data_IF_502677958281
#
_entry.id   IF_502677958281
#
_cell.length_a   1.000
_cell.length_b   1.000
_cell.length_c   1.000
_cell.angle_alpha   90.00
_cell.angle_beta   90.00
_cell.angle_gamma   90.00
#
_symmetry.space_group_name_H-M   'P 1'
#
loop_
_entity.id
_entity.type
_entity.pdbx_description
1 polymer ?
#
# COMPACT_ATOMS: atom_id res chain seq x y z
N UNK A 1 13.03 -26.11 6.70
CA UNK A 1 13.81 -25.26 6.70
C UNK A 1 14.14 -24.07 5.71
N UNK A 2 13.49 -24.10 4.96
CA UNK A 2 13.86 -22.91 4.04
C UNK A 2 12.88 -21.51 4.64
N UNK A 3 11.31 -22.12 4.29
CA UNK A 3 10.24 -21.06 4.90
C UNK A 3 10.69 -19.84 6.21
N UNK A 4 11.16 -20.93 6.86
CA UNK A 4 12.09 -20.06 8.12
C UNK A 4 12.83 -19.26 8.02
N UNK A 5 13.47 -19.53 7.00
CA UNK A 5 15.03 -18.42 6.83
C UNK A 5 14.78 -17.09 6.07
N UNK A 6 12.99 -17.23 4.78
CA UNK A 6 12.68 -16.26 3.97
C UNK A 6 11.69 -15.62 5.32
N UNK A 7 11.44 -15.62 5.82
CA UNK A 7 10.26 -15.33 6.72
C UNK A 7 11.11 -14.87 8.01
N UNK A 8 12.31 -15.15 8.18
CA UNK A 8 13.12 -14.44 9.29
C UNK A 8 13.93 -13.32 8.48
N UNK A 9 14.20 -13.45 7.59
CA UNK A 9 14.81 -12.23 6.72
C UNK A 9 13.53 -10.88 6.49
N UNK A 10 12.12 -11.01 6.18
CA UNK A 10 11.19 -9.97 6.12
C UNK A 10 11.37 -9.38 7.26
N UNK A 11 11.02 -10.26 7.93
CA UNK A 11 10.70 -9.20 9.80
C UNK A 11 11.86 -8.50 10.25
N UNK A 12 13.36 -8.89 9.80
CA UNK A 12 14.17 -7.80 9.84
C UNK A 12 14.24 -6.37 9.35
N UNK A 13 13.16 -6.72 7.91
CA UNK A 13 13.33 -5.30 7.12
C UNK A 13 11.64 -4.42 7.27
N UNK A 14 11.15 -5.31 7.83
CA UNK A 14 9.99 -4.43 8.32
C UNK A 14 10.44 -4.17 9.59
N UNK A 15 11.04 -4.14 10.51
CA UNK A 15 11.53 -3.61 11.80
C UNK A 15 12.69 -2.22 11.58
N UNK A 16 13.63 -2.94 10.46
CA UNK A 16 14.44 -1.50 9.50
C UNK A 16 13.55 -0.55 9.39
N UNK A 17 12.75 -0.63 8.63
CA UNK A 17 11.76 0.12 8.14
C UNK A 17 10.95 0.89 8.67
N UNK A 18 10.56 0.21 9.63
CA UNK A 18 9.56 1.06 10.69
C UNK A 18 10.02 2.00 11.65
N UNK A 19 12.10 1.74 11.37
CA UNK A 19 12.33 3.41 12.30
C UNK A 19 12.07 4.54 11.64
N UNK A 20 11.56 4.30 10.26
CA UNK A 20 11.71 5.97 9.47
C UNK A 20 10.42 6.32 9.23
N UNK A 21 9.42 7.64 9.25
CA UNK A 21 8.77 8.18 9.51
C UNK A 21 8.02 7.98 7.76
N UNK A 22 7.14 8.15 7.55
CA UNK A 22 6.20 7.83 6.22
C UNK A 22 6.36 9.53 5.81
N UNK A 23 6.93 9.91 4.66
CA UNK A 23 6.50 10.77 3.88
C UNK A 23 5.28 11.74 3.45
N UNK A 24 5.31 12.82 4.44
CA UNK A 24 3.81 13.24 3.96
C UNK A 24 3.77 13.78 2.44
N UNK A 25 2.86 13.60 1.90
CA UNK A 25 2.21 14.11 0.35
C UNK A 25 1.54 14.68 0.09
N UNK A 26 1.72 15.93 -0.15
CA UNK A 26 0.64 17.40 -0.36
C UNK A 26 0.01 16.95 -1.69
N UNK A 27 -1.00 17.32 -1.78
CA UNK A 27 -2.36 17.45 -3.29
C UNK A 27 -1.04 18.40 -4.08
N UNK A 28 -0.97 19.73 -3.60
CA UNK A 28 0.26 20.23 -4.73
C UNK A 28 1.33 19.99 -5.23
N UNK A 29 1.95 18.93 -4.65
CA UNK A 29 3.22 17.73 -4.68
C UNK A 29 3.31 16.84 -5.49
N UNK A 30 1.91 16.38 -5.61
CA UNK A 30 1.56 15.64 -6.59
C UNK A 30 1.28 16.16 -8.32
N UNK A 31 0.56 17.43 -7.97
CA UNK A 31 0.23 17.62 -9.26
C UNK A 31 1.64 18.39 -9.86
N UNK A 32 2.18 19.23 -8.98
CA UNK A 32 3.59 19.62 -9.74
C UNK A 32 4.65 18.48 -9.91
N UNK A 33 4.80 18.09 -9.51
CA UNK A 33 5.61 16.42 -10.07
C UNK A 33 4.97 16.07 -11.24
N UNK A 34 3.74 15.74 -11.47
CA UNK A 34 2.78 15.36 -12.70
C UNK A 34 3.04 16.16 -13.65
N UNK A 35 3.75 17.55 -13.77
CA UNK A 35 3.92 18.25 -14.61
C UNK A 35 5.76 18.19 -14.97
N UNK A 36 6.41 18.24 -14.19
CA UNK A 36 7.53 18.20 -14.05
C UNK A 36 8.87 16.76 -13.70
N UNK A 37 8.03 16.01 -13.13
CA UNK A 37 8.71 15.56 -12.29
C UNK A 37 9.16 13.89 -12.98
N UNK A 38 10.35 13.31 -12.79
CA UNK A 38 11.20 12.28 -13.54
C UNK A 38 10.79 10.73 -12.90
N UNK A 39 10.45 10.02 -13.84
CA UNK A 39 10.39 8.22 -13.31
C UNK A 39 11.44 8.23 -12.23
N UNK A 40 12.65 8.71 -12.95
CA UNK A 40 13.86 8.56 -11.69
C UNK A 40 13.82 8.53 -10.37
N UNK A 41 13.17 10.06 -10.40
CA UNK A 41 12.68 10.49 -8.93
C UNK A 41 11.70 9.37 -8.30
N UNK A 42 10.44 9.65 -8.73
CA UNK A 42 9.80 8.65 -8.50
C UNK A 42 9.95 7.52 -7.84
N UNK A 43 10.54 6.35 -8.86
CA UNK A 43 11.42 5.33 -8.36
C UNK A 43 12.38 5.34 -7.13
N UNK A 44 13.19 6.28 -6.97
CA UNK A 44 13.90 6.37 -5.65
C UNK A 44 13.39 6.60 -4.67
N UNK A 45 12.09 7.42 -4.64
CA UNK A 45 11.41 7.95 -3.25
C UNK A 45 10.23 6.41 -3.14
N UNK A 46 9.31 5.91 -4.26
CA UNK A 46 8.58 4.18 -3.75
C UNK A 46 9.35 3.66 -3.14
N UNK A 47 10.49 2.77 -3.73
CA UNK A 47 11.25 1.70 -3.84
C UNK A 47 11.63 1.76 -1.54
N UNK A 48 11.53 3.17 -1.36
CA UNK A 48 11.51 3.45 0.08
C UNK A 48 10.11 3.34 0.59
N UNK A 49 9.38 4.15 0.38
CA UNK A 49 8.58 4.97 1.04
C UNK A 49 7.65 3.96 0.86
N UNK A 50 7.25 3.26 0.03
CA UNK A 50 6.44 1.79 0.15
C UNK A 50 6.71 1.18 1.28
N UNK A 51 8.06 0.55 1.40
CA UNK A 51 8.69 -0.28 2.61
C UNK A 51 8.41 0.13 3.56
N UNK A 52 8.67 1.71 3.89
CA UNK A 52 7.89 2.38 4.92
C UNK A 52 6.71 2.18 5.48
N UNK A 53 5.93 2.39 4.74
CA UNK A 53 4.45 2.72 4.66
C UNK A 53 4.15 1.09 4.91
N UNK A 54 4.22 -0.31 4.78
CA UNK A 54 4.27 -1.52 5.16
C UNK A 54 4.53 -1.54 6.15
N UNK A 55 5.66 -1.33 6.57
CA UNK A 55 6.39 -1.56 7.59
C UNK A 55 5.60 -0.71 9.07
N UNK A 56 5.01 -0.02 8.99
CA UNK A 56 4.24 0.37 9.42
C UNK A 56 2.90 -0.20 10.17
N UNK A 57 2.20 -0.44 8.95
CA UNK A 57 0.94 -0.96 9.42
C UNK A 57 1.12 -2.47 9.34
N UNK A 58 2.41 -3.43 9.20
CA UNK A 58 2.88 -3.92 10.08
C UNK A 58 2.82 -4.36 11.63
N UNK A 59 3.33 -2.99 11.94
CA UNK A 59 3.62 -2.97 13.63
C UNK A 59 2.17 -3.07 14.08
N UNK A 60 0.77 -1.96 13.77
CA UNK A 60 -0.31 -2.35 13.39
C UNK A 60 -0.91 -3.61 13.96
N UNK A 61 -0.64 -4.16 13.27
CA UNK A 61 -0.93 -5.84 13.40
C UNK A 61 -0.43 -6.11 15.16
N UNK A 62 -0.22 -5.73 15.45
CA UNK A 62 0.34 -6.18 17.37
C UNK A 62 -1.13 -5.51 17.77
N UNK A 63 -1.74 -4.48 17.45
CA UNK A 63 -2.61 -4.38 18.62
C UNK A 63 -4.27 -4.53 17.64
N UNK A 64 -4.23 -5.98 16.79
CA UNK A 64 -5.39 -6.83 16.45
C UNK A 64 -5.66 -7.79 17.80
N UNK A 65 -6.60 -7.83 17.93
CA UNK A 65 -7.41 -9.03 18.24
C UNK A 65 -7.19 -10.16 17.85
N UNK A 66 -6.52 -11.21 18.39
CA UNK A 66 -5.59 -12.75 17.73
C UNK A 66 -6.78 -13.33 17.52
N UNK A 67 -8.18 -13.47 17.62
CA UNK A 67 -9.26 -13.73 16.72
C UNK A 67 -9.06 -13.54 15.37
N UNK A 68 -9.23 -12.09 15.19
CA UNK A 68 -9.22 -11.69 14.12
C UNK A 68 -8.00 -12.14 13.18
N UNK A 69 -6.78 -11.84 13.56
CA UNK A 69 -5.20 -12.66 13.34
C UNK A 69 -5.92 -14.00 13.27
N UNK A 70 -6.08 -15.02 13.21
CA UNK A 70 -5.94 -16.17 12.98
C UNK A 70 -7.31 -16.67 12.02
N UNK A 71 -8.11 -15.73 11.40
CA UNK A 71 -8.93 -15.89 10.68
C UNK A 71 -8.48 -16.46 9.17
N UNK A 72 -9.16 -17.20 8.20
CA UNK A 72 -8.43 -17.91 7.05
C UNK A 72 -8.16 -16.45 6.35
N UNK A 73 -9.53 -15.47 6.39
CA UNK A 73 -9.38 -14.47 4.88
C UNK A 73 -8.13 -12.73 5.79
N UNK A 74 -7.64 -13.32 7.28
CA UNK A 74 -6.72 -12.20 8.08
C UNK A 74 -5.12 -12.61 7.44
N UNK A 75 -5.31 -14.12 6.98
CA UNK A 75 -3.75 -14.72 6.67
C UNK A 75 -3.67 -14.33 5.27
N UNK A 76 -4.61 -14.81 4.57
CA UNK A 76 -4.91 -14.12 2.86
C UNK A 76 -3.90 -12.83 3.08
N UNK A 77 -4.31 -11.85 3.94
CA UNK A 77 -4.43 -10.64 3.61
C UNK A 77 -2.69 -10.16 3.61
N UNK A 78 -2.50 -10.73 5.27
CA UNK A 78 -0.67 -10.93 5.36
C UNK A 78 -0.20 -11.45 4.11
N UNK A 79 -0.47 -12.84 3.79
CA UNK A 79 0.64 -13.12 2.47
C UNK A 79 0.39 -12.17 1.38
N UNK A 80 -0.49 -11.93 0.86
CA UNK A 80 -0.49 -10.61 0.01
C UNK A 80 0.57 -9.34 0.79
N UNK A 81 0.22 -8.77 1.66
CA UNK A 81 0.89 -7.40 2.01
C UNK A 81 2.53 -8.43 1.63
N UNK A 82 3.14 -9.32 2.84
CA UNK A 82 4.66 -9.73 2.96
C UNK A 82 4.84 -9.86 1.39
N UNK A 83 4.31 -10.16 0.37
CA UNK A 83 4.49 -10.64 -1.28
C UNK A 83 5.03 -9.44 -1.65
N UNK A 84 4.21 -8.27 -1.79
CA UNK A 84 3.80 -6.92 -1.77
C UNK A 84 5.50 -6.15 -1.30
N UNK A 85 5.67 -6.32 -0.36
CA UNK A 85 6.98 -5.70 0.45
C UNK A 85 8.15 -6.69 -0.36
N UNK A 86 8.19 -7.81 -0.28
CA UNK A 86 9.11 -8.39 -1.06
C UNK A 86 9.59 -8.33 -2.17
N UNK A 87 8.62 -8.19 -3.51
CA UNK A 87 8.34 -7.60 -4.16
C UNK A 87 9.26 -6.48 -4.72
N UNK A 88 8.98 -5.21 -3.97
CA UNK A 88 9.63 -3.76 -3.84
C UNK A 88 10.96 -3.97 -3.12
N UNK A 89 11.33 -4.68 -2.53
CA UNK A 89 12.50 -4.85 -1.46
C UNK A 89 13.84 -5.21 -2.29
N UNK A 90 13.42 -5.90 -3.58
CA UNK A 90 14.16 -6.73 -4.19
C UNK A 90 14.72 -5.44 -5.17
N UNK A 91 13.93 -3.96 -5.39
CA UNK A 91 14.60 -2.95 -5.88
C UNK A 91 15.24 -2.23 -5.07
N UNK A 92 16.13 -2.35 -3.57
CA UNK A 92 16.81 -2.39 -2.59
C UNK A 92 18.09 -1.84 -3.17
N UNK A 93 19.07 -0.68 -3.35
CA UNK A 93 19.76 -0.39 -3.77
C UNK A 93 20.40 -1.00 -5.05
N UNK A 94 19.32 -1.05 -5.84
CA UNK A 94 19.50 -1.23 -7.45
C UNK A 94 19.10 0.57 -8.08
N UNK A 95 20.72 0.77 -8.77
CA UNK A 95 20.54 1.88 -9.41
C UNK A 95 19.44 2.29 -10.74
N UNK A 96 19.08 3.36 -10.88
CA UNK A 96 18.10 3.40 -11.92
C UNK A 96 18.26 3.42 -13.00
N UNK A 97 17.95 2.40 -13.68
CA UNK A 97 18.11 2.21 -15.28
C UNK A 97 16.78 1.95 -16.08
N UNK A 98 16.91 1.94 -17.35
CA UNK A 98 15.58 1.53 -17.94
C UNK A 98 15.00 -0.17 -17.52
N UNK A 99 16.02 -0.97 -17.71
CA UNK A 99 15.50 -1.85 -17.51
C UNK A 99 14.81 -2.04 -15.71
N UNK A 100 15.21 -1.53 -14.94
CA UNK A 100 14.69 -0.93 -13.17
C UNK A 100 13.42 -0.35 -13.33
N UNK A 101 13.44 0.34 -14.19
CA UNK A 101 12.60 1.48 -13.82
C UNK A 101 11.11 0.96 -14.24
N UNK A 102 11.76 0.11 -15.37
CA UNK A 102 10.27 -0.62 -16.09
C UNK A 102 10.36 -1.91 -15.16
N UNK A 103 10.85 -2.53 -15.05
CA UNK A 103 10.43 -3.72 -13.53
C UNK A 103 10.19 -3.49 -12.92
N UNK A 104 9.89 -1.71 -12.25
CA UNK A 104 9.46 -1.63 -11.02
C UNK A 104 8.21 -1.19 -11.26
N UNK A 105 8.17 -0.45 -12.41
CA UNK A 105 6.57 -0.26 -13.35
C UNK A 105 5.71 -0.75 -13.00
N UNK A 106 5.88 -2.07 -14.06
CA UNK A 106 5.39 -3.51 -13.73
C UNK A 106 4.81 -4.09 -12.67
N UNK A 107 5.66 -4.14 -11.62
CA UNK A 107 6.07 -4.56 -10.20
C UNK A 107 4.99 -3.71 -9.86
N UNK A 108 4.76 -2.51 -9.56
CA UNK A 108 3.64 -1.60 -8.88
C UNK A 108 2.24 -1.80 -9.54
N UNK A 109 2.11 -2.38 -11.08
CA UNK A 109 0.76 -2.41 -11.33
C UNK A 109 0.46 -4.37 -11.45
N UNK A 110 1.17 -4.40 -11.11
CA UNK A 110 1.17 -6.19 -10.25
C UNK A 110 0.52 -5.80 -8.79
N UNK A 111 1.22 -5.15 -7.91
CA UNK A 111 0.48 -5.05 -6.96
C UNK A 111 -0.79 -4.51 -6.59
N UNK A 112 -1.28 -3.60 -7.06
CA UNK A 112 -2.25 -2.62 -7.57
C UNK A 112 -3.09 -3.72 -8.04
N UNK A 113 -3.20 -4.92 -9.01
CA UNK A 113 -3.94 -5.54 -9.30
C UNK A 113 -4.39 -7.00 -8.25
N UNK A 114 -3.52 -7.01 -7.55
CA UNK A 114 -3.39 -7.97 -6.41
C UNK A 114 -4.29 -7.37 -5.10
N UNK A 115 -3.66 -5.96 -4.66
CA UNK A 115 -4.82 -5.22 -3.76
C UNK A 115 -6.14 -5.06 -3.67
N UNK A 116 -6.87 -4.65 -5.04
CA UNK A 116 -8.01 -4.23 -5.60
C UNK A 116 -8.98 -4.97 -4.22
N UNK A 117 -9.02 -6.20 -4.04
CA UNK A 117 -10.18 -6.55 -3.31
C UNK A 117 -9.85 -6.40 -2.09
N UNK A 118 -8.67 -6.06 -1.30
CA UNK A 118 -8.42 -6.55 -0.19
C UNK A 118 -9.44 -5.96 1.06
N UNK A 119 -10.53 -4.89 0.90
CA UNK A 119 -11.21 -4.40 1.57
C UNK A 119 -12.15 -5.63 1.60
N UNK A 120 -12.86 -5.97 1.09
CA UNK A 120 -14.08 -7.88 0.76
C UNK A 120 -13.40 -8.26 1.70
N UNK A 121 -11.91 -8.50 1.21
CA UNK A 121 -11.42 -9.93 2.32
C UNK A 121 -11.01 -9.23 3.86
N UNK A 122 -10.88 -8.04 4.08
CA UNK A 122 -11.07 -7.75 5.48
C UNK A 122 -12.70 -7.75 6.00
N UNK A 123 -13.32 -7.31 5.29
CA UNK A 123 -14.95 -7.30 5.67
C UNK A 123 -15.07 -8.81 6.12
N UNK A 124 -14.55 -9.96 5.25
CA UNK A 124 -14.56 -11.26 5.24
C UNK A 124 -13.41 -12.15 6.60
N UNK A 125 -12.94 -11.34 6.59
CA UNK A 125 -12.34 -11.67 8.12
C UNK A 125 -13.02 -11.17 9.32
N UNK A 126 -13.81 -10.48 9.34
CA UNK A 126 -14.35 -9.60 10.23
C UNK A 126 -15.76 -10.28 10.59
N UNK A 127 -16.11 -10.74 9.08
CA UNK A 127 -17.43 -11.99 9.40
C UNK A 127 -17.00 -13.51 10.31
N UNK A 128 -15.96 -13.65 9.44
CA UNK A 128 -15.47 -15.02 9.88
C UNK A 128 -14.93 -14.70 11.77
N UNK A 129 -14.54 -13.89 12.47
CA UNK A 129 -14.26 -13.76 13.42
C UNK A 129 -15.61 -13.33 14.53
N UNK A 130 -16.37 -12.56 13.79
CA UNK A 130 -17.96 -12.54 14.37
C UNK A 130 -18.98 -13.72 14.76
N UNK A 131 -18.44 -14.40 13.39
CA UNK A 131 -19.24 -15.80 13.70
C UNK A 131 -18.72 -16.69 14.66
N UNK A 132 -17.14 -16.52 15.34
CA UNK A 132 -17.22 -17.26 16.47
C UNK A 132 -16.91 -16.66 17.21
N UNK A 133 -17.52 -15.84 17.98
CA UNK A 133 -18.11 -15.35 18.67
C UNK A 133 -18.31 -13.85 19.08
N UNK A 134 -19.67 -13.75 20.12
CA UNK A 134 -19.31 -11.82 20.15
C UNK A 134 -17.73 -11.11 20.62
N UNK A 135 -18.41 -9.97 19.82
CA UNK A 135 -16.96 -8.74 20.27
C UNK A 135 -17.52 -8.13 21.17
N UNK A 136 -16.71 -7.87 22.38
CA UNK A 136 -16.84 -7.22 23.50
C UNK A 136 -16.23 -5.87 23.23
N UNK A 137 -16.83 -4.50 24.14
CA UNK A 137 -16.44 -3.13 23.54
C UNK A 137 -15.29 -2.61 23.54
N UNK A 138 -13.80 -3.62 24.35
CA UNK A 138 -12.51 -3.30 23.86
C UNK A 138 -12.15 -3.53 22.66
N UNK A 139 -12.30 -4.33 22.23
CA UNK A 139 -12.31 -5.66 20.93
C UNK A 139 -12.52 -4.68 19.64
N UNK A 140 -13.96 -4.34 20.05
CA UNK A 140 -14.46 -3.31 19.02
C UNK A 140 -13.52 -1.59 18.94
N UNK A 141 -13.22 -1.22 20.04
CA UNK A 141 -11.98 -0.19 20.05
C UNK A 141 -10.89 -0.42 18.90
N UNK A 142 -10.78 -1.35 19.49
CA UNK A 142 -9.04 -1.51 19.24
C UNK A 142 -9.22 -1.91 17.76
N UNK A 143 -10.65 -2.85 16.86
CA UNK A 143 -10.61 -2.69 15.93
C UNK A 143 -10.54 -1.69 14.90
N UNK A 144 -11.46 -0.70 15.68
CA UNK A 144 -11.54 0.63 15.07
C UNK A 144 -10.47 1.15 14.82
N UNK A 145 -10.12 1.52 15.84
CA UNK A 145 -8.47 1.81 15.92
C UNK A 145 -7.69 1.61 14.97
N UNK A 146 -7.78 0.25 14.08
CA UNK A 146 -6.77 -0.49 13.73
C UNK A 146 -7.42 -0.36 12.10
N UNK A 147 -8.63 -0.55 12.14
CA UNK A 147 -8.94 -0.24 10.77
C UNK A 147 -9.20 1.51 10.07
N UNK A 148 -8.95 2.42 10.91
CA UNK A 148 -8.33 3.42 10.40
C UNK A 148 -7.47 4.08 10.32
N UNK A 149 -6.29 3.00 11.07
CA UNK A 149 -4.94 3.57 10.33
C UNK A 149 -4.81 2.49 9.09
N UNK A 150 -5.06 0.99 9.07
CA UNK A 150 -4.81 0.51 8.05
C UNK A 150 -5.65 1.10 6.90
N UNK A 151 -6.60 1.52 6.58
CA UNK A 151 -7.04 2.35 5.52
C UNK A 151 -6.66 3.42 5.28
N UNK A 152 -6.29 4.26 5.86
CA UNK A 152 -5.90 5.71 5.68
C UNK A 152 -4.22 5.42 4.84
N UNK A 153 -4.07 4.36 5.86
CA UNK A 153 -2.14 3.88 5.35
C UNK A 153 -2.42 3.57 3.94
N UNK A 154 -3.73 2.39 3.71
CA UNK A 154 -4.12 2.03 2.15
C UNK A 154 -4.00 2.80 1.45
N UNK A 155 -4.77 3.96 1.64
CA UNK A 155 -5.32 5.35 0.55
C UNK A 155 -4.02 5.96 0.48
N UNK A 156 -3.08 6.06 1.09
CA UNK A 156 -1.96 6.51 0.89
C UNK A 156 -0.20 6.20 0.09
N UNK A 157 -1.19 4.75 0.32
CA UNK A 157 -0.19 3.93 -0.40
C UNK A 157 -0.66 3.18 -2.00
N UNK A 158 -2.44 3.79 -2.38
CA UNK A 158 -2.65 3.53 -3.11
C UNK A 158 -2.61 4.74 -3.94
N UNK A 159 -2.82 5.93 -3.50
CA UNK A 159 -2.40 7.09 -4.19
C UNK A 159 -0.96 7.14 -5.17
N UNK A 160 0.16 6.98 -3.85
CA UNK A 160 1.23 7.10 -4.58
C UNK A 160 1.74 5.47 -5.57
N UNK A 161 1.06 4.53 -5.86
CA UNK A 161 1.48 3.51 -6.83
C UNK A 161 0.38 3.79 -8.20
N UNK A 162 -0.56 4.53 -7.77
CA UNK A 162 -1.27 4.96 -8.46
C UNK A 162 -0.86 6.15 -9.43
N UNK A 163 -0.41 6.95 -8.88
CA UNK A 163 0.57 8.55 -9.39
C UNK A 163 1.66 7.92 -10.53
N UNK A 164 2.40 6.82 -10.05
CA UNK A 164 3.56 6.49 -10.98
C UNK A 164 3.13 5.54 -12.30
N UNK A 165 2.05 4.70 -11.62
CA UNK A 165 1.33 3.75 -12.74
C UNK A 165 0.83 4.70 -14.13
N UNK A 166 0.17 5.86 -13.39
CA UNK A 166 -0.84 6.95 -14.70
C UNK A 166 0.71 7.32 -14.87
N UNK A 167 1.70 7.78 -14.83
CA UNK A 167 2.45 9.02 -15.16
C UNK A 167 3.01 8.18 -15.94
N UNK A 168 4.01 7.45 -15.66
CA UNK A 168 4.68 6.07 -16.52
C UNK A 168 4.51 4.89 -16.49
N UNK A 169 3.29 4.57 -16.32
CA UNK A 169 2.85 3.15 -17.41
C UNK A 169 2.23 3.41 -18.12
N UNK A 170 2.14 2.13 -19.05
CA UNK A 170 1.48 2.06 -20.13
C UNK A 170 -0.42 2.31 -20.41
N UNK A 171 -0.60 3.02 -19.42
CA UNK A 171 -1.92 3.29 -19.24
C UNK A 171 -2.20 4.09 -20.24
N UNK A 172 -3.38 4.33 -20.48
CA UNK A 172 -3.76 5.68 -21.55
C UNK A 172 -4.30 6.72 -20.42
N UNK A 173 -3.84 7.89 -20.78
CA UNK A 173 -5.05 8.96 -19.89
C UNK A 173 -5.85 8.80 -19.79
N UNK A 174 -7.00 8.78 -18.91
CA UNK A 174 -8.69 8.49 -18.74
C UNK A 174 -9.10 9.95 -19.33
N UNK A 175 -8.66 10.75 -18.87
CA UNK A 175 -8.60 12.34 -19.22
C UNK A 175 -7.13 13.28 -19.87
N UNK A 176 -7.09 13.40 -20.92
CA UNK A 176 -6.01 15.04 -21.10
C UNK A 176 -5.57 15.89 -20.08
N UNK A 177 -6.35 16.24 -19.05
CA UNK A 177 -5.79 17.18 -18.36
C UNK A 177 -5.84 16.31 -16.99
N UNK A 178 -5.64 15.56 -16.76
CA UNK A 178 -5.35 14.57 -15.49
C UNK A 178 -3.72 14.62 -15.32
N UNK A 179 -3.20 15.38 -13.37
CA UNK A 179 -2.04 15.10 -13.54
C UNK A 179 -2.20 13.55 -12.23
N UNK A 180 -1.79 12.62 -13.17
CA UNK A 180 -1.77 11.40 -12.85
C UNK A 180 -3.45 10.87 -12.44
N UNK A 181 -3.76 10.68 -11.39
CA UNK A 181 -4.82 10.44 -10.36
C UNK A 181 -5.39 11.90 -10.08
N UNK A 182 -5.25 12.90 -10.27
CA UNK A 182 -5.74 14.18 -9.75
C UNK A 182 -6.17 15.16 -11.21
N UNK A 183 -7.34 15.62 -10.86
CA UNK A 183 -8.04 16.51 -11.77
C UNK A 183 -8.04 17.94 -11.22
N UNK A 184 -6.97 18.35 -11.66
CA UNK A 184 -7.07 19.83 -11.13
C UNK A 184 -7.84 21.31 -11.50
N UNK A 185 -9.08 20.92 -12.26
CA UNK A 185 -9.74 21.91 -12.34
C UNK A 185 -11.57 20.68 -12.04
N UNK A 186 -10.95 20.01 -11.12
CA UNK A 186 -12.67 19.11 -10.79
C UNK A 186 -13.48 20.07 -10.49
N UNK A 187 -14.48 19.84 -11.60
CA UNK A 187 -16.31 20.46 -11.04
C UNK A 187 -16.65 19.68 -10.48
N UNK A 188 -16.80 20.13 -8.87
CA UNK A 188 -17.70 19.63 -7.39
C UNK A 188 -18.88 19.18 -8.10
N UNK A 189 -19.77 20.32 -9.02
CA UNK A 189 -21.07 20.11 -8.83
C UNK A 189 -21.30 19.07 -10.55
N UNK A 190 -20.45 18.68 -11.36
CA UNK A 190 -20.22 17.68 -12.52
C UNK A 190 -20.00 16.43 -11.70
N UNK A 191 -19.57 16.36 -10.35
CA UNK A 191 -19.22 14.79 -9.49
C UNK A 191 -20.76 14.43 -8.97
N UNK A 192 -21.43 15.36 -8.32
CA UNK A 192 -22.32 15.38 -7.93
C UNK A 192 -23.90 14.64 -8.58
N UNK A 193 -23.63 14.92 -9.77
CA UNK A 193 -25.05 14.63 -11.26
C UNK A 193 -24.51 12.98 -11.28
#
# INVERSE_FOLDING_TARGET
>A
MRLSRVVFNLSKHIEHYARFQPTPVTLKGLIDFAVDGDIKDSYKFLRVELLVRWSHMRKEMNYIPTRLLETPSFQLINKLYDQSFSEVLAFNNIEPNPTALRNFTETLVGIRRRHADIIPIFARAYMEMDKAGPTDLIEKNHLQYFYDRIFMNRIGIRTLIYQHTLLFGNELPQHPQQAGIIDPYCDVARIVQ
#
